data_IF_141226696411
#
_entry.id   IF_141226696411
#
_cell.length_a   1.000
_cell.length_b   1.000
_cell.length_c   1.000
_cell.angle_alpha   90.00
_cell.angle_beta   90.00
_cell.angle_gamma   90.00
#
_symmetry.space_group_name_H-M   'P 1'
#
loop_
_entity.id
_entity.type
_entity.pdbx_description
1 polymer ?
#
# COMPACT_ATOMS: atom_id res chain seq x y z
N UNK A 1 -56.01 19.51 -18.37
CA UNK A 1 -55.13 19.35 -17.51
C UNK A 1 -54.34 17.88 -18.14
N UNK A 2 -53.37 18.27 -18.90
CA UNK A 2 -51.86 17.62 -19.41
C UNK A 2 -51.05 16.74 -17.88
N UNK A 3 -50.56 15.98 -18.47
CA UNK A 3 -49.44 15.09 -17.44
C UNK A 3 -48.10 16.11 -17.48
N UNK A 4 -47.80 16.74 -16.63
CA UNK A 4 -46.40 17.31 -16.16
C UNK A 4 -45.61 15.60 -16.27
N UNK A 5 -45.14 16.13 -17.37
CA UNK A 5 -43.98 14.60 -17.38
C UNK A 5 -42.59 15.38 -16.60
N UNK A 6 -42.74 15.42 -15.20
CA UNK A 6 -41.56 15.91 -14.40
C UNK A 6 -40.51 15.25 -14.73
N UNK A 7 -39.52 15.25 -16.05
CA UNK A 7 -38.15 14.76 -16.20
C UNK A 7 -37.23 14.24 -15.17
N UNK A 8 -37.18 13.36 -15.09
CA UNK A 8 -36.41 12.73 -13.89
C UNK A 8 -34.85 12.88 -14.53
N UNK A 9 -34.81 12.49 -15.73
CA UNK A 9 -33.54 12.48 -16.23
C UNK A 9 -32.14 13.64 -15.31
N UNK A 10 -32.16 14.67 -14.89
CA UNK A 10 -31.50 15.21 -14.48
C UNK A 10 -31.00 14.39 -13.10
N UNK A 11 -31.99 13.93 -11.94
CA UNK A 11 -31.57 13.26 -11.05
C UNK A 11 -30.80 11.99 -11.02
N UNK A 12 -30.81 11.72 -12.14
CA UNK A 12 -30.16 10.15 -12.47
C UNK A 12 -28.48 10.43 -12.97
N UNK A 13 -28.40 11.63 -13.33
CA UNK A 13 -27.60 12.13 -13.71
C UNK A 13 -26.28 12.36 -12.94
N UNK A 14 -27.17 13.23 -11.92
CA UNK A 14 -26.54 13.02 -10.53
C UNK A 14 -25.73 12.18 -9.87
N UNK A 15 -26.75 10.98 -9.95
CA UNK A 15 -26.47 9.75 -9.27
C UNK A 15 -25.29 9.12 -9.58
N UNK A 16 -24.89 9.06 -10.53
CA UNK A 16 -23.67 8.30 -11.47
C UNK A 16 -22.74 9.13 -11.09
N UNK A 17 -22.57 10.50 -10.92
CA UNK A 17 -20.86 11.11 -10.39
C UNK A 17 -20.69 11.16 -9.31
N UNK A 18 -22.27 10.23 -8.18
CA UNK A 18 -21.13 9.96 -7.07
C UNK A 18 -20.94 8.60 -6.45
N UNK A 19 -20.54 7.61 -7.76
CA UNK A 19 -20.20 6.78 -7.24
C UNK A 19 -18.39 7.02 -7.38
N UNK A 20 -18.20 7.10 -6.18
CA UNK A 20 -16.69 7.42 -6.09
C UNK A 20 -16.19 6.16 -6.40
N UNK A 21 -14.59 6.31 -6.81
CA UNK A 21 -13.85 5.26 -7.60
C UNK A 21 -13.88 4.22 -5.96
N UNK A 22 -14.11 2.53 -6.81
CA UNK A 22 -13.63 1.61 -6.10
C UNK A 22 -12.31 1.26 -6.46
N UNK A 23 -11.67 1.74 -5.90
CA UNK A 23 -10.15 1.46 -5.10
C UNK A 23 -10.29 -0.11 -4.34
N UNK A 24 -9.95 -0.91 -5.82
CA UNK A 24 -10.11 -2.46 -5.48
C UNK A 24 -8.87 -2.08 -4.09
N UNK A 25 -8.40 -2.76 -3.08
CA UNK A 25 -7.03 -2.99 -2.01
C UNK A 25 -6.31 -3.35 -2.97
N UNK A 26 -5.16 -2.67 -3.15
CA UNK A 26 -4.54 -3.79 -3.95
C UNK A 26 -3.09 -3.38 -2.97
N UNK A 27 -2.43 -4.50 -2.69
CA UNK A 27 -1.04 -4.78 -2.04
C UNK A 27 0.07 -4.27 -3.30
N UNK A 28 0.02 -3.06 -3.79
CA UNK A 28 0.99 -2.55 -4.49
C UNK A 28 2.08 -1.77 -3.33
N UNK A 29 1.74 -1.88 -2.41
CA UNK A 29 2.47 -1.14 -1.24
C UNK A 29 3.31 -1.61 -0.82
N UNK A 30 4.25 -0.88 -0.52
CA UNK A 30 5.54 -1.46 -0.10
C UNK A 30 6.69 -0.25 0.85
N UNK A 31 7.26 -0.48 1.45
CA UNK A 31 7.95 0.23 2.25
C UNK A 31 9.72 0.48 1.69
N UNK A 32 10.67 0.84 1.06
CA UNK A 32 12.26 0.67 1.30
C UNK A 32 12.63 1.29 2.80
N UNK A 33 13.20 0.26 3.23
CA UNK A 33 14.00 0.31 4.17
C UNK A 33 16.09 1.10 4.09
N UNK A 34 16.36 1.79 4.36
CA UNK A 34 17.67 1.63 4.46
C UNK A 34 18.42 1.63 6.16
N UNK A 35 18.86 1.04 6.67
CA UNK A 35 19.55 0.94 8.15
C UNK A 35 20.87 -0.20 7.82
N UNK A 36 21.27 0.00 9.22
CA UNK A 36 22.46 -0.58 9.96
C UNK A 36 22.32 -1.48 11.14
N UNK A 37 23.32 -2.61 10.68
CA UNK A 37 23.10 -4.01 11.76
C UNK A 37 24.34 -3.09 12.20
N UNK A 38 24.08 -3.34 13.90
CA UNK A 38 25.82 -3.34 14.71
C UNK A 38 25.84 -4.62 15.10
N UNK A 39 26.92 -5.49 14.13
CA UNK A 39 27.66 -6.53 14.21
C UNK A 39 26.73 -7.77 13.59
N UNK A 40 25.81 -7.61 12.25
CA UNK A 40 25.32 -8.54 11.36
C UNK A 40 25.83 -8.09 9.87
N UNK A 41 24.76 -8.93 9.68
CA UNK A 41 24.91 -8.57 7.47
C UNK A 41 23.75 -8.95 7.13
N UNK A 42 23.73 -8.30 6.31
CA UNK A 42 22.08 -7.79 6.03
C UNK A 42 21.13 -8.91 5.62
N UNK A 43 21.67 -9.93 4.80
CA UNK A 43 21.15 -11.29 4.52
C UNK A 43 20.61 -11.91 5.85
N UNK A 44 20.88 -11.83 7.10
CA UNK A 44 20.47 -12.01 8.12
C UNK A 44 18.73 -12.25 8.27
N UNK A 45 18.37 -10.30 8.01
CA UNK A 45 16.77 -10.13 8.05
C UNK A 45 16.56 -10.42 6.45
N UNK A 46 17.07 -10.97 5.44
CA UNK A 46 16.28 -10.72 4.22
C UNK A 46 16.96 -9.64 3.96
N UNK A 47 17.39 -8.46 3.72
CA UNK A 47 18.52 -7.32 2.88
C UNK A 47 19.39 -7.99 2.08
N UNK A 48 19.67 -6.53 1.46
CA UNK A 48 20.66 -6.68 0.45
C UNK A 48 21.79 -5.29 0.90
N UNK A 49 23.16 -5.68 0.72
CA UNK A 49 23.97 -4.45 1.06
C UNK A 49 23.41 -3.53 -0.02
N UNK A 50 23.70 -2.13 0.46
CA UNK A 50 23.65 -0.88 -0.82
C UNK A 50 25.04 -0.04 0.03
N UNK A 51 25.97 -0.22 -0.24
CA UNK A 51 27.41 0.22 0.22
C UNK A 51 27.69 0.23 1.43
N UNK A 52 26.91 1.21 2.02
CA UNK A 52 26.98 1.98 3.19
C UNK A 52 26.16 1.39 4.62
N UNK A 53 25.28 0.54 4.33
CA UNK A 53 24.27 -0.05 4.70
C UNK A 53 23.64 -1.35 4.30
N UNK A 54 22.03 -1.73 4.96
CA UNK A 54 21.33 -2.58 4.31
C UNK A 54 20.26 -1.83 3.78
N UNK A 55 19.54 -2.54 2.71
CA UNK A 55 18.52 -2.07 1.98
C UNK A 55 17.52 -2.93 1.69
N UNK A 56 16.46 -3.19 1.86
CA UNK A 56 15.29 -3.70 2.10
C UNK A 56 14.10 -3.47 1.92
N UNK A 57 13.44 -3.99 0.95
CA UNK A 57 11.39 -3.36 0.60
C UNK A 57 10.95 -4.46 1.16
N UNK A 58 9.91 -4.14 2.77
CA UNK A 58 9.13 -4.86 3.24
C UNK A 58 7.60 -4.55 3.26
N UNK A 59 6.81 -5.36 3.45
CA UNK A 59 5.30 -5.27 3.55
C UNK A 59 4.59 -4.75 4.79
N UNK A 60 3.86 -4.23 4.80
CA UNK A 60 3.09 -3.96 6.02
C UNK A 60 3.17 -4.86 7.34
N UNK A 61 3.39 -5.97 6.97
CA UNK A 61 4.09 -6.84 8.70
C UNK A 61 4.96 -6.77 9.05
N UNK A 62 5.89 -5.96 8.08
CA UNK A 62 7.17 -5.91 8.83
C UNK A 62 8.57 -7.10 8.22
N UNK A 63 7.63 -7.82 7.14
CA UNK A 63 8.47 -9.04 6.56
C UNK A 63 9.05 -8.68 4.81
N UNK A 64 10.06 -8.99 4.38
CA UNK A 64 11.12 -8.77 3.13
C UNK A 64 9.37 -9.26 2.36
N UNK A 65 9.54 -8.29 1.23
CA UNK A 65 9.40 -8.74 -0.07
C UNK A 65 9.03 -10.06 -0.57
N UNK A 66 8.21 -10.78 -0.74
CA UNK A 66 8.26 -11.86 -1.47
C UNK A 66 7.45 -12.18 -2.72
N UNK A 67 7.99 -11.86 -4.07
CA UNK A 67 7.50 -11.86 -5.53
C UNK A 67 7.10 -10.53 -5.88
N UNK A 68 6.30 -10.21 -6.24
CA UNK A 68 5.92 -8.82 -6.99
C UNK A 68 4.74 -7.96 -5.83
N UNK A 69 3.99 -8.54 -5.39
CA UNK A 69 3.27 -7.92 -4.56
C UNK A 69 3.42 -7.69 -2.68
N UNK A 70 2.32 -7.43 -2.40
CA UNK A 70 2.28 -7.89 -0.60
C UNK A 70 1.13 -8.39 0.04
N UNK A 71 1.09 -9.18 -1.36
CA UNK A 71 -0.53 -10.26 -1.35
C UNK A 71 -0.19 -11.44 0.15
N UNK A 72 -1.30 -11.82 0.94
CA UNK A 72 -0.93 -12.96 1.24
C UNK A 72 -0.56 -13.93 0.85
N UNK A 73 -1.10 -14.25 -0.27
CA UNK A 73 -1.27 -15.13 -1.47
C UNK A 73 -1.06 -14.17 -2.82
N UNK A 74 -1.11 -15.76 -3.78
CA UNK A 74 -1.11 -15.20 -5.40
C UNK A 74 -1.94 -14.22 -5.61
N UNK A 75 -1.75 -13.03 -6.16
CA UNK A 75 -2.38 -12.07 -7.25
C UNK A 75 -2.33 -11.70 -7.96
N UNK A 76 -3.71 -10.96 -8.73
CA UNK A 76 -3.52 -11.39 -10.27
C UNK A 76 -2.54 -10.32 -10.76
N UNK A 77 -2.39 -10.00 -11.99
CA UNK A 77 -1.25 -9.18 -12.49
C UNK A 77 -1.20 -7.91 -12.18
N UNK A 78 -2.13 -6.65 -11.63
CA UNK A 78 -2.31 -5.51 -10.77
C UNK A 78 -2.53 -5.59 -9.67
N UNK A 79 -2.06 -6.53 -9.10
CA UNK A 79 -2.17 -6.74 -7.67
C UNK A 79 -3.07 -6.35 -6.41
N UNK A 80 -3.81 -6.28 -6.85
CA UNK A 80 -5.51 -6.37 -6.67
C UNK A 80 -6.19 -7.22 -5.98
N UNK A 81 -6.48 -8.03 -6.78
CA UNK A 81 -7.20 -9.00 -6.41
C UNK A 81 -5.88 -10.14 -5.69
N UNK A 82 -5.98 -10.22 -4.43
CA UNK A 82 -4.98 -10.93 -3.83
C UNK A 82 -5.88 -12.11 -2.69
N UNK A 83 -5.54 -13.62 -2.87
CA UNK A 83 -5.89 -14.03 -2.44
C UNK A 83 -5.50 -14.10 -0.98
N UNK A 84 -6.78 -14.30 0.08
CA UNK A 84 -6.92 -13.63 1.51
C UNK A 84 -6.35 -11.97 1.56
N UNK A 85 -6.50 -11.08 0.35
CA UNK A 85 -6.07 -9.88 0.71
C UNK A 85 -4.59 -9.69 1.24
N UNK A 86 -4.43 -8.18 1.36
CA UNK A 86 -2.89 -7.27 1.79
C UNK A 86 -2.32 -8.29 3.00
N UNK A 87 -1.07 -7.66 3.30
CA UNK A 87 -0.25 -8.59 4.59
C UNK A 87 -0.27 -7.11 4.97
N UNK A 88 -0.74 -7.15 6.27
CA UNK A 88 -0.93 -5.83 7.18
C UNK A 88 -0.35 -5.76 8.43
N UNK A 89 0.31 -4.76 9.12
CA UNK A 89 0.60 -4.01 9.76
C UNK A 89 1.41 -2.87 9.94
N UNK A 90 2.71 -2.50 10.76
CA UNK A 90 3.18 -0.96 11.23
C UNK A 90 4.60 -0.94 10.28
N UNK A 91 5.09 -1.62 9.01
CA UNK A 91 6.13 -1.43 8.58
C UNK A 91 7.37 -1.60 9.07
N UNK A 92 7.67 -0.40 9.00
CA UNK A 92 9.27 0.06 9.79
C UNK A 92 9.05 -0.84 11.73
N UNK A 93 8.07 -0.87 11.99
CA UNK A 93 7.68 -0.60 13.45
C UNK A 93 7.49 -2.46 13.78
N UNK A 94 6.89 -3.19 12.55
CA UNK A 94 7.30 -4.33 12.78
C UNK A 94 8.64 -4.99 12.73
N UNK A 95 8.72 -4.48 11.06
CA UNK A 95 10.60 -5.01 11.10
C UNK A 95 11.28 -5.62 12.62
N UNK A 96 11.05 -3.99 12.76
CA UNK A 96 12.05 -3.70 14.19
C UNK A 96 11.46 -4.46 15.28
N UNK A 97 10.77 -4.93 15.68
CA UNK A 97 9.93 -5.41 16.58
C UNK A 97 10.56 -7.36 16.44
N UNK A 98 10.17 -7.91 14.73
CA UNK A 98 10.97 -9.14 14.47
C UNK A 98 12.71 -9.28 14.54
N UNK A 99 12.86 -7.99 14.73
CA UNK A 99 14.47 -8.04 14.50
C UNK A 99 14.89 -7.65 15.40
N UNK A 100 14.62 -7.25 16.37
CA UNK A 100 15.17 -6.64 17.85
C UNK A 100 16.79 -7.16 18.33
N UNK A 101 16.83 -8.02 17.86
CA UNK A 101 18.07 -8.94 18.03
C UNK A 101 19.17 -8.55 17.33
N UNK A 102 19.05 -7.85 16.27
CA UNK A 102 19.98 -7.35 15.67
C UNK A 102 20.75 -6.11 15.37
N UNK A 103 19.92 -5.45 16.86
CA UNK A 103 20.06 -4.24 16.72
C UNK A 103 20.60 -2.97 15.92
N UNK A 104 19.20 -3.27 15.08
CA UNK A 104 19.09 -2.45 14.09
C UNK A 104 18.89 -0.65 13.92
N UNK A 105 19.56 -0.12 13.11
CA UNK A 105 19.45 1.17 13.64
C UNK A 105 19.13 1.83 11.94
N UNK A 106 18.03 2.60 12.00
CA UNK A 106 16.65 2.67 10.20
C UNK A 106 17.50 4.07 10.15
N UNK A 107 18.16 4.29 9.29
CA UNK A 107 18.62 5.76 8.24
C UNK A 107 17.67 6.18 7.33
N UNK A 108 16.91 5.16 7.24
CA UNK A 108 15.85 6.62 5.84
C UNK A 108 14.79 4.90 5.61
N UNK A 109 13.80 5.80 5.31
CA UNK A 109 12.36 5.27 4.92
C UNK A 109 11.45 5.66 4.01
N UNK A 110 11.81 4.70 3.23
CA UNK A 110 10.57 5.04 1.83
C UNK A 110 9.36 4.77 1.33
N UNK A 111 8.11 5.15 1.77
CA UNK A 111 6.79 4.83 0.53
C UNK A 111 6.59 4.65 -0.35
N UNK A 112 6.87 3.10 -0.97
CA UNK A 112 6.39 3.29 -2.56
C UNK A 112 4.73 2.68 -2.77
N UNK A 113 3.93 3.47 -2.95
CA UNK A 113 2.44 2.96 -3.28
C UNK A 113 2.35 3.03 -5.02
N UNK A 114 2.10 2.28 -5.63
CA UNK A 114 1.57 2.21 -7.16
C UNK A 114 0.16 1.29 -6.31
N UNK A 115 -0.16 2.74 -6.54
CA UNK A 115 -1.84 2.85 -6.89
C UNK A 115 -2.41 3.84 -7.85
N UNK A 116 -2.42 2.95 -8.88
CA UNK A 116 -2.33 4.02 -10.33
C UNK A 116 -3.51 5.21 -10.34
N UNK A 117 -4.61 4.17 -9.65
CA UNK A 117 -5.82 5.43 -10.09
C UNK A 117 -5.13 6.03 -8.44
N UNK A 118 -5.12 5.80 -7.54
CA UNK A 118 -4.40 6.93 -6.16
C UNK A 118 -3.37 8.17 -6.61
N UNK A 119 -2.62 7.55 -7.60
CA UNK A 119 -1.31 8.26 -8.12
C UNK A 119 -2.47 9.78 -8.97
N UNK A 120 -2.97 8.75 -9.87
CA UNK A 120 -3.94 10.08 -11.34
C UNK A 120 -4.25 11.10 -9.50
N UNK A 121 -5.11 10.47 -8.85
CA UNK A 121 -5.62 11.56 -7.83
C UNK A 121 -5.22 12.56 -7.17
N UNK A 122 -4.39 11.95 -6.79
CA UNK A 122 -2.93 12.80 -5.41
C UNK A 122 -2.02 14.22 -6.91
N UNK A 123 -2.14 13.23 -8.14
CA UNK A 123 -1.38 14.28 -9.14
C UNK A 123 -2.18 15.27 -9.57
N UNK A 124 -3.87 14.97 -9.66
CA UNK A 124 -5.11 15.68 -9.83
C UNK A 124 -5.07 16.67 -8.34
N UNK A 125 -4.67 16.70 -7.21
CA UNK A 125 -4.48 17.22 -6.14
C UNK A 125 -5.80 17.61 -4.72
N UNK A 126 -5.90 15.58 -5.12
CA UNK A 126 -7.65 15.41 -3.82
C UNK A 126 -6.46 14.87 -2.84
N UNK A 127 -6.02 15.36 -2.13
CA UNK A 127 -4.64 15.56 -0.89
C UNK A 127 -5.64 14.64 0.00
N UNK A 128 -7.30 14.14 0.61
CA UNK A 128 -7.14 13.42 1.54
C UNK A 128 -8.48 12.47 1.17
N UNK A 129 -8.37 10.76 1.25
CA UNK A 129 -9.06 9.87 1.26
C UNK A 129 -8.95 9.44 3.21
N UNK A 130 -9.79 9.94 3.69
CA UNK A 130 -10.03 9.14 5.00
C UNK A 130 -10.94 8.05 4.20
N UNK A 131 -10.06 6.68 4.72
CA UNK A 131 -10.94 5.61 4.35
C UNK A 131 -11.53 5.11 5.39
N UNK A 132 -13.08 5.19 4.79
CA UNK A 132 -14.01 3.93 5.70
C UNK A 132 -13.57 2.80 5.19
N UNK A 133 -13.62 2.46 6.84
CA UNK A 133 -13.27 0.39 6.97
C UNK A 133 -14.63 0.21 6.29
N UNK A 134 -14.64 -0.65 5.31
CA UNK A 134 -15.73 -1.06 5.41
C UNK A 134 -16.34 -2.49 6.35
N UNK A 135 -17.44 -2.04 6.81
CA UNK A 135 -18.50 -2.75 7.68
C UNK A 135 -19.12 -3.57 6.88
#
# INVERSE_FOLDING_TARGET
MGPVITSSIPITLIFLAYIGGVCSDCCTSVAILNFKIRGGVCGAVGAKSNGSGCRITICANGEALVGTYCGKAACDIFGCDCINGCLHGNWAQDFLRKNYLHGIEILGTEMANECGFCKFLIDNGITKFRFPKAL
#
